data_IF_867072606907
#
_entry.id   IF_867072606907
#
_cell.length_a   1.000
_cell.length_b   1.000
_cell.length_c   1.000
_cell.angle_alpha   90.00
_cell.angle_beta   90.00
_cell.angle_gamma   90.00
#
_symmetry.space_group_name_H-M   'P 1'
#
loop_
_entity.id
_entity.type
_entity.pdbx_description
1 polymer ?
#
# COMPACT_ATOMS: atom_id res chain seq x y z
N UNK A 1 6.85 29.38 -4.98
CA UNK A 1 8.45 28.38 -5.66
C UNK A 1 9.57 28.39 -4.80
N UNK A 2 10.02 28.14 -3.56
CA UNK A 2 10.86 28.15 -2.74
C UNK A 2 11.06 26.72 -1.97
N UNK A 3 10.04 25.99 -1.96
CA UNK A 3 9.88 24.78 -1.16
C UNK A 3 10.42 23.66 -1.76
N UNK A 4 10.91 23.47 -3.40
CA UNK A 4 11.40 22.66 -3.58
C UNK A 4 13.03 22.35 -3.43
N UNK A 5 13.52 23.80 -3.44
CA UNK A 5 15.16 24.02 -3.19
C UNK A 5 15.44 23.57 -1.44
N UNK A 6 14.96 23.46 -0.52
CA UNK A 6 15.15 23.39 1.14
C UNK A 6 15.34 21.23 1.26
N UNK A 7 14.56 20.76 0.37
CA UNK A 7 14.40 19.59 0.39
C UNK A 7 16.21 18.54 0.81
N UNK A 8 15.98 18.24 2.03
CA UNK A 8 16.83 17.22 2.31
C UNK A 8 17.32 16.04 1.45
N UNK A 9 18.25 16.09 0.56
CA UNK A 9 18.87 14.32 0.00
C UNK A 9 18.04 13.40 1.16
N UNK A 10 18.71 13.59 2.24
CA UNK A 10 17.80 12.62 2.86
C UNK A 10 16.51 11.94 2.71
N UNK A 11 15.64 12.87 2.73
CA UNK A 11 14.15 13.02 2.28
C UNK A 11 14.00 12.47 1.41
N UNK A 12 14.26 13.03 0.38
CA UNK A 12 14.27 12.44 -1.15
C UNK A 12 14.40 11.32 -1.08
N UNK A 13 15.72 10.44 -0.71
CA UNK A 13 16.02 9.21 -1.01
C UNK A 13 15.11 8.21 0.21
N UNK A 14 14.18 8.62 1.06
CA UNK A 14 13.84 7.75 1.94
C UNK A 14 12.03 7.91 0.99
N UNK A 15 11.58 8.97 0.49
CA UNK A 15 10.45 9.48 -0.32
C UNK A 15 10.41 8.45 -1.54
N UNK A 16 11.50 8.58 -2.35
CA UNK A 16 11.70 7.22 -3.29
C UNK A 16 11.70 6.20 -2.88
N UNK A 17 12.32 5.62 -1.79
CA UNK A 17 12.52 4.39 -1.31
C UNK A 17 10.96 3.96 -0.85
N UNK A 18 9.96 4.48 0.33
CA UNK A 18 8.67 4.70 -0.16
C UNK A 18 8.15 4.21 -0.98
N UNK A 19 7.89 5.55 -1.93
CA UNK A 19 7.17 4.55 -3.45
C UNK A 19 7.73 3.50 -4.30
N UNK A 20 9.20 3.05 -4.11
CA UNK A 20 9.02 2.01 -4.67
C UNK A 20 8.63 0.39 -3.51
N UNK A 21 8.50 0.78 -2.30
CA UNK A 21 8.23 -0.17 -1.35
C UNK A 21 6.30 -0.10 -1.48
N UNK A 22 5.88 0.89 -1.68
CA UNK A 22 4.68 1.03 -2.49
C UNK A 22 4.21 0.38 -3.37
N UNK A 23 4.93 0.68 -4.85
CA UNK A 23 5.02 -0.26 -6.00
C UNK A 23 4.94 -1.87 -5.75
N UNK A 24 5.51 -2.08 -4.74
CA UNK A 24 6.10 -3.53 -4.19
C UNK A 24 4.87 -4.56 -3.79
N UNK A 25 5.29 -4.06 -2.92
CA UNK A 25 3.29 -4.02 -1.95
C UNK A 25 2.25 -4.16 -3.24
N UNK A 26 1.99 -3.16 -3.67
CA UNK A 26 1.37 -3.30 -5.15
C UNK A 26 1.10 -4.59 -6.07
N UNK A 27 2.25 -4.93 -6.40
CA UNK A 27 2.97 -6.10 -6.92
C UNK A 27 2.47 -7.19 -6.40
N UNK A 28 2.86 -7.24 -5.14
CA UNK A 28 2.13 -8.41 -4.12
C UNK A 28 0.71 -8.51 -4.15
N UNK A 29 0.42 -7.40 -3.89
CA UNK A 29 -1.30 -7.52 -3.51
C UNK A 29 -1.88 -8.18 -4.62
N UNK A 30 -1.62 -7.55 -6.00
CA UNK A 30 -2.57 -8.39 -6.88
C UNK A 30 -2.02 -9.55 -7.46
N UNK A 31 -0.51 -9.92 -7.47
CA UNK A 31 -0.67 -11.25 -7.25
C UNK A 31 -1.07 -12.38 -6.54
N UNK A 32 -1.43 -11.96 -5.30
CA UNK A 32 -1.85 -12.58 -4.05
C UNK A 32 -3.53 -12.75 -4.51
N UNK A 33 -4.02 -11.60 -5.20
CA UNK A 33 -5.74 -11.43 -5.87
C UNK A 33 -5.94 -12.37 -6.77
N UNK A 34 -4.86 -12.36 -7.66
CA UNK A 34 -4.99 -13.53 -8.71
C UNK A 34 -4.81 -14.71 -8.40
N UNK A 35 -4.26 -15.24 -7.78
CA UNK A 35 -4.42 -16.63 -7.07
C UNK A 35 -4.87 -17.31 -5.73
N UNK A 36 -5.74 -15.95 -5.08
CA UNK A 36 -5.66 -16.74 -3.98
C UNK A 36 -7.37 -15.85 -4.12
N UNK A 37 -8.05 -16.02 -3.12
CA UNK A 37 -9.81 -14.89 -2.89
C UNK A 37 -9.60 -14.30 -2.04
N UNK A 38 -10.44 -13.19 -2.61
CA UNK A 38 -10.59 -11.57 -2.13
C UNK A 38 -10.46 -11.82 -0.55
N UNK A 39 -11.76 -12.21 -0.04
CA UNK A 39 -11.82 -12.34 1.02
C UNK A 39 -11.04 -13.16 2.27
N UNK A 40 -10.06 -13.29 1.93
CA UNK A 40 -8.49 -13.54 2.90
C UNK A 40 -7.67 -12.79 2.63
N UNK A 41 -7.10 -12.61 1.25
CA UNK A 41 -6.01 -11.73 0.73
C UNK A 41 -6.79 -10.02 1.49
N UNK A 42 -7.10 -9.34 1.03
CA UNK A 42 -7.43 -8.26 1.54
C UNK A 42 -7.73 -7.83 3.73
N UNK A 43 -8.09 -8.97 3.98
CA UNK A 43 -7.77 -8.63 5.74
C UNK A 43 -6.14 -9.22 6.13
N UNK A 44 -5.60 -10.04 4.92
CA UNK A 44 -4.11 -10.01 5.19
C UNK A 44 -3.05 -8.58 5.08
N UNK A 45 -3.93 -8.37 3.81
CA UNK A 45 -3.10 -7.13 3.42
C UNK A 45 -3.55 -5.88 4.32
N UNK A 46 -4.81 -6.07 5.05
CA UNK A 46 -5.15 -4.66 5.61
C UNK A 46 -4.21 -4.63 6.92
N UNK A 47 -4.07 -5.75 7.55
CA UNK A 47 -3.46 -5.90 8.81
C UNK A 47 -1.97 -5.40 9.14
N UNK A 48 -1.53 -4.78 7.50
CA UNK A 48 -0.42 -4.08 7.54
C UNK A 48 -0.85 -3.21 8.47
N UNK A 49 -1.64 -2.06 8.28
CA UNK A 49 -1.81 -1.44 9.09
C UNK A 49 -1.24 -1.13 10.73
N UNK A 50 -1.92 -2.53 11.68
CA UNK A 50 -1.52 -2.72 12.61
C UNK A 50 -0.26 -2.99 13.03
N UNK A 51 0.42 -3.46 11.74
CA UNK A 51 2.00 -3.42 11.64
C UNK A 51 2.83 -2.53 11.78
N UNK A 52 2.27 -1.49 10.88
CA UNK A 52 2.54 -0.08 10.92
C UNK A 52 2.83 0.60 11.70
N UNK A 53 1.41 0.34 12.84
CA UNK A 53 1.13 1.16 14.42
C UNK A 53 2.68 0.36 14.95
N UNK A 54 2.50 -0.51 15.61
CA UNK A 54 3.78 -1.44 16.08
C UNK A 54 4.86 -1.30 15.67
N UNK A 55 5.26 -1.25 14.37
CA UNK A 55 6.92 -0.61 13.93
C UNK A 55 6.57 0.78 14.28
N UNK A 56 5.56 1.72 14.09
CA UNK A 56 5.82 3.04 14.35
C UNK A 56 6.72 3.52 15.82
N UNK A 57 5.53 2.27 16.87
CA UNK A 57 5.82 2.62 18.20
C UNK A 57 7.15 2.29 18.82
N UNK A 58 7.48 1.06 18.35
CA UNK A 58 9.33 0.75 18.39
C UNK A 58 10.19 1.00 17.76
N UNK A 59 10.40 1.61 16.61
CA UNK A 59 11.02 2.43 15.65
C UNK A 59 11.60 3.99 15.97
N UNK A 60 10.27 4.59 16.44
CA UNK A 60 10.49 5.96 16.74
C UNK A 60 10.20 6.35 18.68
N UNK A 61 9.71 5.55 19.28
CA UNK A 61 9.60 5.23 20.49
C UNK A 61 8.00 6.12 21.05
N UNK A 62 7.43 6.41 19.85
CA UNK A 62 6.24 6.80 20.28
C UNK A 62 5.37 6.63 20.90
N UNK A 63 5.70 6.81 22.22
CA UNK A 63 4.75 6.74 24.12
C UNK A 63 4.01 7.46 24.10
N UNK A 64 3.84 8.75 22.99
CA UNK A 64 2.67 9.58 23.25
C UNK A 64 1.25 9.23 23.54
N UNK A 65 0.23 9.36 24.20
CA UNK A 65 -1.02 8.69 24.27
C UNK A 65 -1.09 6.96 24.01
N UNK A 66 -0.16 6.31 24.24
CA UNK A 66 0.14 5.26 24.27
C UNK A 66 -1.08 4.27 24.00
N UNK A 67 -1.69 4.51 24.80
CA UNK A 67 -2.87 3.99 25.90
C UNK A 67 -4.00 3.71 24.63
N UNK A 68 -4.28 4.63 23.81
CA UNK A 68 -5.39 5.51 23.01
C UNK A 68 -4.91 4.58 21.24
N UNK A 69 -3.61 4.66 21.15
CA UNK A 69 -2.76 3.94 20.37
C UNK A 69 -3.09 2.92 20.13
N UNK A 70 -2.68 1.54 21.28
CA UNK A 70 -3.09 0.91 21.43
C UNK A 70 -4.99 -0.10 21.70
N UNK A 71 -5.41 0.95 22.02
CA UNK A 71 -6.73 0.86 21.85
C UNK A 71 -7.60 0.43 20.42
N UNK A 72 -7.03 1.73 19.80
CA UNK A 72 -7.33 2.19 18.84
C UNK A 72 -6.78 0.86 17.22
N UNK A 73 -5.22 0.41 17.41
CA UNK A 73 -5.13 -0.42 17.12
C UNK A 73 -5.74 -2.00 17.42
N UNK A 74 -6.39 -1.81 18.97
CA UNK A 74 -6.80 -3.15 18.91
C UNK A 74 -8.33 -3.37 18.36
N UNK A 75 -9.37 -2.23 17.90
CA UNK A 75 -10.69 -1.90 17.36
C UNK A 75 -10.23 -2.26 15.84
N UNK A 76 -9.04 -1.87 15.46
CA UNK A 76 -8.52 -2.23 13.72
C UNK A 76 -8.40 -3.62 13.67
N UNK A 77 -7.38 -4.57 14.31
CA UNK A 77 -7.02 -5.61 14.78
C UNK A 77 -8.81 -6.19 14.34
N UNK A 78 -9.91 -6.19 15.49
CA UNK A 78 -10.50 -6.66 15.20
C UNK A 78 -11.57 -6.25 14.12
N UNK A 79 -11.95 -5.31 13.69
CA UNK A 79 -12.16 -5.00 12.49
C UNK A 79 -11.33 -5.81 11.07
N UNK A 80 -10.38 -5.81 11.29
CA UNK A 80 -9.56 -6.81 10.32
C UNK A 80 -10.31 -8.49 10.47
N UNK A 81 -9.94 -8.55 11.83
CA UNK A 81 -10.50 -10.02 11.57
C UNK A 81 -12.31 -10.11 11.29
N UNK A 82 -12.95 -9.50 11.68
CA UNK A 82 -14.56 -9.32 11.15
C UNK A 82 -14.66 -9.57 9.59
N UNK A 83 -14.10 -9.07 8.98
CA UNK A 83 -13.00 -8.97 7.59
C UNK A 83 -13.83 -9.96 7.21
N UNK A 84 -12.80 -11.15 7.85
CA UNK A 84 -12.60 -12.34 7.48
C UNK A 84 -14.03 -13.57 7.14
N UNK A 85 -14.54 -13.16 6.22
CA UNK A 85 -16.32 -13.69 5.88
C UNK A 85 -15.74 -15.06 5.94
N UNK A 86 -16.14 -15.90 6.97
CA UNK A 86 -16.19 -17.49 6.85
C UNK A 86 -17.48 -18.30 5.96
N UNK A 87 -17.06 -17.72 4.75
CA UNK A 87 -17.85 -18.21 3.71
C UNK A 87 -18.10 -20.12 3.73
N UNK A 88 -18.87 -20.71 4.51
CA UNK A 88 -18.92 -22.31 4.68
C UNK A 88 -19.06 -23.26 3.68
N UNK A 89 -18.77 -22.56 2.52
CA UNK A 89 -18.80 -23.41 1.12
C UNK A 89 -18.49 -23.13 0.29
N UNK A 90 -16.77 -23.27 -0.20
CA UNK A 90 -16.14 -23.59 -0.99
C UNK A 90 -14.82 -23.82 -0.72
N UNK A 91 -14.20 -25.00 -0.16
CA UNK A 91 -13.31 -25.76 0.01
C UNK A 91 -13.01 -26.65 -1.36
N UNK A 92 -12.89 -25.82 -1.93
CA UNK A 92 -11.35 -25.94 -2.88
C UNK A 92 -10.19 -25.37 -2.48
N UNK A 93 -9.21 -27.00 -2.62
CA UNK A 93 -8.15 -26.63 -1.41
C UNK A 93 -7.19 -25.50 -2.86
N UNK A 94 -7.19 -24.62 -2.55
CA UNK A 94 -6.53 -23.21 -3.18
C UNK A 94 -5.10 -23.34 -2.44
N UNK A 95 -4.33 -24.26 -2.60
CA UNK A 95 -2.81 -24.29 -2.37
C UNK A 95 -2.72 -22.52 -1.99
N UNK A 96 -2.22 -22.71 -0.60
CA UNK A 96 -2.25 -21.14 -0.37
C UNK A 96 -0.96 -20.55 -0.61
N UNK A 97 -0.61 -20.94 -1.64
CA UNK A 97 0.45 -19.66 -2.99
C UNK A 97 -0.05 -18.76 -2.92
N UNK A 98 -1.06 -17.94 -2.03
CA UNK A 98 -1.57 -16.64 -2.07
C UNK A 98 -0.99 -16.16 -1.31
N UNK A 99 -0.90 -16.46 0.08
CA UNK A 99 -0.50 -15.97 1.63
C UNK A 99 0.58 -15.70 1.67
N UNK A 100 2.27 -16.28 0.69
CA UNK A 100 3.44 -15.23 1.10
C UNK A 100 3.50 -13.91 0.05
N UNK A 101 2.63 -13.93 -0.57
CA UNK A 101 2.27 -12.49 -1.54
C UNK A 101 1.69 -11.44 -0.47
N UNK A 102 0.81 -12.23 0.05
CA UNK A 102 -0.38 -11.30 0.75
C UNK A 102 0.22 -10.70 2.30
N UNK A 103 1.38 -11.63 2.57
CA UNK A 103 2.49 -11.24 3.70
C UNK A 103 2.90 -10.05 3.28
N UNK A 104 3.80 -10.54 2.54
CA UNK A 104 4.82 -9.66 0.91
C UNK A 104 4.19 -8.46 1.05
N UNK A 105 2.65 -7.98 0.88
CA UNK A 105 1.69 -6.75 0.85
C UNK A 105 2.09 -5.87 1.78
N UNK A 106 1.86 -7.09 2.85
CA UNK A 106 1.12 -6.48 4.35
C UNK A 106 2.85 -5.49 4.74
N UNK A 107 3.80 -6.42 4.33
CA UNK A 107 5.12 -6.00 5.06
C UNK A 107 5.74 -4.63 4.29
N UNK A 108 5.53 -4.51 3.39
CA UNK A 108 6.13 -3.60 1.84
C UNK A 108 4.95 -2.76 2.69
N UNK A 109 3.88 -2.85 2.65
CA UNK A 109 2.53 -1.29 3.05
C UNK A 109 3.05 -0.76 4.61
N UNK A 110 3.69 -1.64 5.25
CA UNK A 110 3.97 -1.05 6.31
C UNK A 110 5.34 -0.58 6.01
N UNK A 111 6.20 -0.53 5.54
CA UNK A 111 7.26 -0.51 5.44
C UNK A 111 7.52 0.89 4.82
N UNK A 112 6.36 0.93 3.72
CA UNK A 112 6.05 1.81 3.25
C UNK A 112 6.07 3.24 3.97
N UNK A 113 4.79 2.73 5.01
CA UNK A 113 4.31 4.36 5.62
C UNK A 113 5.24 4.45 6.72
N UNK A 114 6.61 3.62 7.23
CA UNK A 114 7.79 4.05 8.18
C UNK A 114 8.88 4.65 7.01
N UNK A 115 9.29 4.55 5.93
CA UNK A 115 9.83 5.06 5.04
C UNK A 115 9.58 6.55 4.79
N UNK A 116 7.55 6.40 4.63
CA UNK A 116 7.14 7.77 4.18
C UNK A 116 7.02 8.92 5.47
N UNK A 117 7.13 8.03 6.46
CA UNK A 117 6.97 8.44 8.08
C UNK A 117 8.51 9.46 8.22
N UNK A 118 9.67 8.77 7.67
CA UNK A 118 10.94 9.36 8.02
C UNK A 118 11.40 10.68 7.10
N UNK A 119 10.30 10.20 5.56
CA UNK A 119 10.80 11.15 4.24
C UNK A 119 10.38 12.16 4.37
N UNK A 120 9.36 12.45 5.32
CA UNK A 120 7.94 13.74 5.35
C UNK A 120 8.68 14.51 6.61
N UNK A 121 9.44 14.24 7.59
CA UNK A 121 9.85 14.89 8.96
C UNK A 121 10.44 16.49 8.23
N UNK A 122 11.06 16.70 6.94
CA UNK A 122 11.49 18.15 7.06
C UNK A 122 10.77 18.61 5.46
N UNK A 123 9.63 17.68 5.28
CA UNK A 123 9.20 18.39 3.90
C UNK A 123 7.21 18.52 4.16
N UNK A 124 7.02 19.70 2.91
CA UNK A 124 6.05 19.43 3.07
C UNK A 124 4.86 17.99 3.01
N UNK A 125 3.76 17.56 3.89
CA UNK A 125 3.19 16.11 3.46
C UNK A 125 2.77 16.48 2.14
N UNK A 126 1.94 17.23 1.22
CA UNK A 126 1.65 17.19 0.26
C UNK A 126 2.46 16.84 -0.72
N UNK A 127 3.72 17.72 -0.88
CA UNK A 127 5.17 17.65 -1.56
C UNK A 127 5.69 16.04 -1.45
N UNK A 128 5.38 15.64 -0.26
CA UNK A 128 6.38 13.96 -0.10
C UNK A 128 5.39 12.88 -0.85
N UNK A 129 3.99 13.61 -0.34
CA UNK A 129 3.29 12.74 -1.13
C UNK A 129 2.78 12.67 -2.67
N UNK A 130 3.07 14.04 -3.48
CA UNK A 130 3.20 13.90 -4.72
C UNK A 130 4.61 13.78 -5.22
N UNK A 131 5.66 13.25 -4.66
CA UNK A 131 6.91 12.75 -4.81
C UNK A 131 6.99 10.87 -4.91
N UNK A 132 6.12 10.74 -3.68
CA UNK A 132 5.80 9.03 -3.62
C UNK A 132 4.78 8.45 -4.68
N UNK A 133 4.32 9.18 -5.34
CA UNK A 133 3.11 8.59 -6.08
C UNK A 133 3.91 9.23 -7.42
N UNK A 134 5.16 9.96 -7.91
CA UNK A 134 5.52 10.31 -9.60
C UNK A 134 6.75 9.20 -9.28
N UNK A 135 6.98 8.39 -7.80
CA UNK A 135 7.85 7.46 -8.20
C UNK A 135 7.05 5.77 -8.95
N UNK A 136 5.51 5.74 -7.98
CA UNK A 136 4.83 4.63 -8.12
C UNK A 136 4.38 4.97 -9.71
N UNK A 137 3.95 6.34 -10.25
CA UNK A 137 3.18 5.87 -11.15
C UNK A 137 4.78 5.09 -12.63
N UNK A 138 6.17 5.79 -12.13
CA UNK A 138 6.87 5.54 -13.00
C UNK A 138 7.26 3.83 -13.00
N UNK A 139 7.14 3.92 -11.51
CA UNK A 139 7.44 1.91 -11.38
C UNK A 139 6.29 1.36 -12.26
N UNK A 140 4.78 1.63 -12.23
CA UNK A 140 3.43 1.31 -13.05
C UNK A 140 3.80 1.14 -14.86
N UNK A 141 4.46 2.35 -14.82
CA UNK A 141 5.01 2.62 -16.46
C UNK A 141 5.68 1.37 -16.46
N UNK A 142 6.95 1.19 -16.05
CA UNK A 142 7.89 0.58 -16.22
C UNK A 142 7.59 -1.39 -16.45
N UNK A 143 6.46 -1.67 -15.42
CA UNK A 143 5.67 -2.89 -15.62
C UNK A 143 5.00 -2.81 -16.97
N UNK A 144 4.45 -2.26 -17.19
CA UNK A 144 3.68 -1.87 -18.22
C UNK A 144 4.46 -2.75 -19.53
N UNK A 145 5.79 -1.91 -19.84
CA UNK A 145 6.99 -2.32 -21.09
C UNK A 145 7.32 -3.44 -20.41
N UNK A 146 8.23 -3.43 -18.79
CA UNK A 146 8.68 -4.94 -19.23
C UNK A 146 7.66 -6.43 -19.29
N UNK A 147 6.17 -5.98 -19.17
CA UNK A 147 5.70 -6.86 -19.54
C UNK A 147 4.99 -7.05 -21.18
N UNK A 148 5.39 -6.13 -21.58
CA UNK A 148 4.77 -5.82 -23.11
C UNK A 148 3.60 -6.03 -23.01
N UNK A 149 2.90 -5.55 -21.58
CA UNK A 149 1.24 -5.55 -22.11
C UNK A 149 0.79 -3.93 -22.33
N UNK A 150 1.66 -3.27 -23.27
CA UNK A 150 1.28 -2.07 -24.21
C UNK A 150 0.03 -1.97 -24.65
N UNK A 151 -0.17 -3.19 -25.44
CA UNK A 151 -1.08 -3.73 -27.27
C UNK A 151 -2.32 -4.00 -25.87
N UNK A 152 -2.24 -4.58 -24.68
CA UNK A 152 -3.41 -4.60 -24.17
C UNK A 152 -4.05 -3.45 -23.66
N UNK A 153 -3.19 -2.09 -23.31
CA UNK A 153 -3.62 -0.77 -23.12
C UNK A 153 -4.93 -0.14 -24.19
N UNK A 154 -4.67 -0.57 -25.60
CA UNK A 154 -5.04 -0.56 -26.62
C UNK A 154 -6.78 -1.00 -26.29
N UNK A 155 -6.97 -1.77 -26.35
CA UNK A 155 -8.46 -2.89 -25.82
C UNK A 155 -9.14 -2.12 -24.61
N UNK A 156 -8.46 -2.15 -23.69
CA UNK A 156 -9.39 -0.93 -22.65
C UNK A 156 -10.52 -0.37 -22.92
N UNK A 157 -11.81 -0.87 -22.86
CA UNK A 157 -12.95 -0.03 -23.05
C UNK A 157 -13.20 0.78 -22.14
N UNK A 158 -14.06 1.89 -23.31
CA UNK A 158 -14.06 3.36 -22.45
C UNK A 158 -14.95 3.24 -21.13
N UNK A 159 -15.68 2.26 -20.84
CA UNK A 159 -16.18 2.04 -19.51
C UNK A 159 -15.20 2.15 -18.60
N UNK A 160 -14.89 1.06 -18.96
CA UNK A 160 -13.36 0.56 -17.72
C UNK A 160 -12.29 1.51 -17.48
N UNK A 161 -12.01 2.58 -18.38
CA UNK A 161 -11.18 3.67 -18.61
C UNK A 161 -12.04 4.37 -17.28
N UNK A 162 -13.04 4.89 -17.92
CA UNK A 162 -14.42 6.21 -16.97
C UNK A 162 -14.02 5.10 -15.39
N UNK A 163 -14.53 3.81 -15.61
CA UNK A 163 -14.49 3.45 -13.25
C UNK A 163 -12.85 3.67 -13.49
N UNK A 164 -12.32 3.26 -13.81
CA UNK A 164 -10.50 3.35 -13.13
C UNK A 164 -10.35 5.08 -13.05
N UNK A 165 -10.76 5.26 -13.82
CA UNK A 165 -10.83 7.18 -13.64
C UNK A 165 -11.17 7.53 -12.65
N UNK A 166 -12.60 7.15 -11.69
CA UNK A 166 -13.59 7.58 -11.08
C UNK A 166 -13.20 7.01 -9.57
N UNK A 167 -12.40 5.45 -9.67
CA UNK A 167 -11.46 4.85 -8.65
C UNK A 167 -10.37 5.96 -8.17
N UNK A 168 -9.63 6.07 -9.45
CA UNK A 168 -8.46 7.14 -9.17
C UNK A 168 -8.75 8.27 -8.58
N UNK A 169 -9.81 9.20 -8.52
CA UNK A 169 -10.05 10.28 -8.26
C UNK A 169 -10.75 10.41 -6.86
N UNK A 170 -11.30 9.36 -6.63
CA UNK A 170 -12.30 8.56 -5.50
C UNK A 170 -10.63 8.39 -4.35
N UNK A 171 -9.66 7.75 -4.78
CA UNK A 171 -9.06 7.51 -4.25
C UNK A 171 -7.58 8.76 -3.40
N UNK A 172 -8.04 9.59 -4.63
CA UNK A 172 -6.85 10.58 -4.29
C UNK A 172 -7.88 11.90 -3.64
N UNK A 173 -9.07 11.98 -3.60
CA UNK A 173 -10.02 12.79 -2.90
C UNK A 173 -10.43 12.56 -1.24
N UNK A 174 -9.78 11.00 -0.80
CA UNK A 174 -9.93 10.42 0.40
C UNK A 174 -8.66 10.63 1.15
#
# INVERSE_FOLDING_TARGET
AGAITEISTKSIIFLILSGLATGASWICYFKALSVGDVNKVVPVDKSSTVLTVLLAIILFGETSHLAVKLIGTAFLAVGVFLMIEKRKNEAKATKRTWLPYAIGSAVFAALTSILGKIGITDVESNLGTAIRTGVVLVMAWLIVFVKGKGAELKRIDCKELVFIALSGIATGAS
#
